data_IF_749953123308
#
_entry.id   IF_749953123308
#
_cell.length_a   1.000
_cell.length_b   1.000
_cell.length_c   1.000
_cell.angle_alpha   90.00
_cell.angle_beta   90.00
_cell.angle_gamma   90.00
#
_symmetry.space_group_name_H-M   'P 1'
#
loop_
_entity.id
_entity.type
_entity.pdbx_description
1 polymer ?
#
# COMPACT_ATOMS: atom_id res chain seq x y z
N UNK A 1 -27.92 -32.89 8.28
CA UNK A 1 -28.96 -32.16 8.07
C UNK A 1 -27.85 -30.92 7.93
N UNK A 2 -28.22 -30.57 6.43
CA UNK A 2 -26.97 -29.28 5.93
C UNK A 2 -27.25 -27.81 7.29
N UNK A 3 -26.30 -27.41 7.91
CA UNK A 3 -26.40 -26.23 9.05
C UNK A 3 -26.14 -25.19 8.60
N UNK A 4 -26.19 -25.15 7.21
CA UNK A 4 -25.46 -24.41 6.44
C UNK A 4 -26.81 -23.09 6.40
N UNK A 5 -26.41 -21.86 6.19
CA UNK A 5 -27.28 -20.92 6.59
C UNK A 5 -27.30 -20.38 4.89
N UNK A 6 -26.52 -20.55 3.88
CA UNK A 6 -26.78 -20.25 2.81
C UNK A 6 -27.54 -21.22 1.41
N UNK A 7 -27.42 -22.42 2.11
CA UNK A 7 -28.48 -23.40 1.59
C UNK A 7 -29.74 -23.23 2.12
N UNK A 8 -30.41 -22.94 3.56
CA UNK A 8 -31.90 -21.80 4.32
C UNK A 8 -31.87 -20.69 2.94
N UNK A 9 -31.41 -19.80 2.79
CA UNK A 9 -31.24 -18.45 1.46
C UNK A 9 -31.66 -19.70 0.34
N UNK A 10 -30.66 -20.27 -0.34
CA UNK A 10 -31.27 -20.37 -1.58
C UNK A 10 -32.41 -21.24 -1.62
N UNK A 11 -32.93 -21.79 -0.86
CA UNK A 11 -34.03 -22.99 -0.97
C UNK A 11 -35.28 -22.14 -0.56
N UNK A 12 -35.36 -20.72 0.09
CA UNK A 12 -35.82 -20.01 0.51
C UNK A 12 -36.26 -19.02 -0.98
N UNK A 13 -35.36 -18.65 -1.70
CA UNK A 13 -35.71 -17.78 -2.48
C UNK A 13 -35.94 -18.45 -3.94
N UNK A 14 -36.00 -19.81 -4.13
CA UNK A 14 -36.96 -20.40 -4.74
C UNK A 14 -38.15 -20.94 -4.36
N UNK A 15 -38.34 -21.05 -3.07
CA UNK A 15 -39.84 -21.01 -2.68
C UNK A 15 -40.60 -19.53 -2.97
N UNK A 16 -39.54 -18.18 -2.68
CA UNK A 16 -39.96 -17.29 -2.75
C UNK A 16 -40.52 -16.60 -4.09
N UNK A 17 -40.29 -17.61 -5.29
CA UNK A 17 -41.16 -17.42 -6.57
C UNK A 17 -42.49 -17.14 -6.70
N UNK A 18 -42.95 -17.92 -5.92
CA UNK A 18 -44.64 -18.59 -5.65
C UNK A 18 -45.15 -18.11 -4.52
N UNK A 19 -44.61 -18.12 -3.23
CA UNK A 19 -44.64 -17.56 -2.02
C UNK A 19 -44.59 -16.32 -1.33
N UNK A 20 -45.23 -15.70 -0.68
CA UNK A 20 -45.06 -14.02 -0.41
C UNK A 20 -44.02 -14.29 0.77
N UNK A 21 -43.24 -13.44 0.70
CA UNK A 21 -41.84 -12.79 1.72
C UNK A 21 -41.70 -13.27 3.11
N UNK A 22 -43.09 -13.04 3.41
CA UNK A 22 -43.24 -13.44 5.16
C UNK A 22 -43.15 -14.49 5.60
N UNK A 23 -44.24 -15.66 5.11
CA UNK A 23 -44.41 -17.00 5.64
C UNK A 23 -43.03 -17.77 5.30
N UNK A 24 -42.30 -17.47 3.85
CA UNK A 24 -41.08 -17.85 3.33
C UNK A 24 -40.21 -17.70 4.32
N UNK A 25 -39.63 -16.46 4.75
CA UNK A 25 -38.57 -15.68 5.77
C UNK A 25 -38.94 -16.75 7.21
N UNK A 26 -40.36 -17.05 7.68
CA UNK A 26 -40.93 -17.43 9.00
C UNK A 26 -40.31 -19.04 9.15
N UNK A 27 -40.68 -19.66 7.63
CA UNK A 27 -40.58 -21.06 7.33
C UNK A 27 -38.84 -21.68 7.71
N UNK A 28 -38.29 -20.34 6.68
CA UNK A 28 -36.87 -21.02 6.93
C UNK A 28 -36.23 -20.47 7.75
N UNK A 29 -36.75 -19.77 8.66
CA UNK A 29 -36.30 -19.11 9.84
C UNK A 29 -35.02 -18.06 9.66
N UNK A 30 -35.30 -17.22 8.37
CA UNK A 30 -34.40 -15.97 7.72
C UNK A 30 -34.80 -14.44 8.37
N UNK A 31 -34.47 -13.77 8.46
CA UNK A 31 -34.85 -12.40 8.83
C UNK A 31 -35.64 -11.98 7.75
N UNK A 32 -36.85 -11.49 7.41
CA UNK A 32 -37.43 -10.57 6.58
C UNK A 32 -36.44 -9.72 5.85
N UNK A 33 -35.54 -8.60 6.36
CA UNK A 33 -34.80 -8.05 5.66
C UNK A 33 -33.80 -8.44 4.81
N UNK A 34 -33.08 -9.75 5.26
CA UNK A 34 -31.82 -10.45 4.57
C UNK A 34 -32.25 -10.98 3.49
N UNK A 35 -33.77 -11.94 3.47
CA UNK A 35 -34.31 -12.66 2.16
C UNK A 35 -34.77 -11.37 1.38
N UNK A 36 -34.95 -10.32 1.31
CA UNK A 36 -35.51 -8.92 0.79
C UNK A 36 -34.51 -8.27 0.25
N UNK A 37 -33.17 -8.28 0.89
CA UNK A 37 -31.54 -7.89 0.39
C UNK A 37 -31.32 -9.17 -0.30
N UNK A 38 -31.29 -10.49 -0.47
CA UNK A 38 -31.29 -11.30 -1.65
C UNK A 38 -31.90 -11.35 -3.02
N UNK A 39 -33.49 -10.77 -2.27
CA UNK A 39 -34.01 -10.50 -3.74
C UNK A 39 -34.11 -9.90 -4.78
N UNK A 40 -33.55 -8.48 -4.04
CA UNK A 40 -32.29 -7.28 -4.45
C UNK A 40 -31.37 -8.19 -5.37
N UNK A 41 -30.95 -8.67 -5.09
CA UNK A 41 -29.20 -9.23 -5.76
C UNK A 41 -28.02 -8.81 -4.82
N UNK A 42 -28.63 -8.63 -3.45
CA UNK A 42 -27.52 -8.59 -2.43
C UNK A 42 -26.68 -10.27 -2.43
N UNK A 43 -25.84 -10.04 -2.26
CA UNK A 43 -24.81 -11.34 -1.81
C UNK A 43 -24.17 -11.63 -0.37
N UNK A 44 -24.20 -12.53 -0.39
CA UNK A 44 -23.86 -12.53 1.01
C UNK A 44 -22.32 -12.08 1.35
N UNK A 45 -22.20 -11.93 2.64
CA UNK A 45 -21.22 -10.82 3.14
C UNK A 45 -19.84 -11.69 2.83
N UNK A 46 -19.65 -12.54 3.16
CA UNK A 46 -18.11 -13.08 2.27
C UNK A 46 -17.41 -13.03 1.16
N UNK A 47 -18.58 -13.24 0.05
CA UNK A 47 -18.44 -13.16 -1.24
C UNK A 47 -18.30 -11.17 -1.63
N UNK A 48 -19.60 -10.77 -0.88
CA UNK A 48 -19.09 -9.08 -1.47
C UNK A 48 -17.85 -8.57 -0.80
N UNK A 49 -16.94 -9.46 -0.07
CA UNK A 49 -15.90 -9.15 0.56
C UNK A 49 -14.93 -9.61 -0.42
N UNK A 50 -15.15 -10.34 -1.35
CA UNK A 50 -14.06 -10.95 -1.88
C UNK A 50 -14.16 -9.90 -3.15
N UNK A 51 -15.33 -9.28 -3.54
CA UNK A 51 -15.23 -7.91 -4.69
C UNK A 51 -14.70 -7.20 -3.55
N UNK A 52 -14.48 -6.83 -2.79
CA UNK A 52 -13.57 -5.28 -1.80
C UNK A 52 -12.38 -5.19 -1.26
N UNK A 53 -11.87 -6.90 -2.04
CA UNK A 53 -10.56 -6.95 -1.34
C UNK A 53 -9.48 -6.28 -2.36
N UNK A 54 -8.37 -6.09 -1.89
CA UNK A 54 -7.93 -5.32 -3.15
C UNK A 54 -6.16 -6.19 -3.78
N UNK A 55 -6.26 -7.47 -3.41
CA UNK A 55 -5.82 -8.33 -4.37
C UNK A 55 -6.85 -9.28 -4.66
N UNK A 56 -6.60 -10.18 -6.14
CA UNK A 56 -7.93 -11.15 -6.52
C UNK A 56 -7.16 -12.46 -5.67
N UNK A 57 -8.23 -13.41 -5.78
CA UNK A 57 -8.16 -14.74 -5.28
C UNK A 57 -7.01 -15.47 -5.80
N UNK A 58 -6.89 -15.12 -7.38
CA UNK A 58 -5.68 -15.65 -7.79
C UNK A 58 -3.93 -15.27 -7.50
N UNK A 59 -3.74 -13.56 -7.23
CA UNK A 59 -3.24 -13.17 -6.42
C UNK A 59 -2.57 -13.13 -5.22
N UNK A 60 -3.65 -13.93 -4.26
CA UNK A 60 -3.82 -14.15 -2.93
C UNK A 60 -3.12 -15.42 -2.80
N UNK A 61 -3.41 -16.49 -3.72
CA UNK A 61 -3.07 -17.81 -3.99
C UNK A 61 -1.30 -18.14 -4.42
N UNK A 62 -0.92 -16.93 -5.31
CA UNK A 62 0.73 -16.76 -6.02
C UNK A 62 1.32 -16.57 -4.44
N UNK A 63 0.70 -15.45 -3.69
CA UNK A 63 1.36 -15.29 -2.50
C UNK A 63 1.72 -15.66 -1.79
N UNK A 64 0.68 -16.84 -1.54
CA UNK A 64 0.29 -18.27 -0.70
C UNK A 64 1.66 -19.31 -1.18
N UNK A 65 1.77 -19.50 -2.57
CA UNK A 65 2.70 -20.66 -3.32
C UNK A 65 3.92 -20.01 -2.72
N UNK A 66 4.26 -18.41 -3.10
CA UNK A 66 5.31 -18.14 -3.05
C UNK A 66 5.57 -18.15 -1.01
N UNK A 67 4.71 -18.04 -0.11
CA UNK A 67 5.72 -18.21 0.74
C UNK A 67 5.79 -19.62 1.02
N UNK A 68 5.02 -20.60 0.33
CA UNK A 68 5.55 -22.19 1.03
C UNK A 68 6.33 -22.40 0.45
N UNK A 69 6.60 -21.83 -0.58
CA UNK A 69 8.06 -22.24 -1.40
C UNK A 69 9.70 -21.83 -0.79
N UNK A 70 9.39 -20.31 0.43
CA UNK A 70 9.95 -19.60 0.66
C UNK A 70 10.34 -20.42 2.42
N UNK A 71 9.35 -21.04 2.88
CA UNK A 71 9.03 -22.13 4.14
C UNK A 71 9.47 -23.52 3.56
N UNK A 72 9.59 -24.19 2.33
CA UNK A 72 10.55 -25.04 2.09
C UNK A 72 11.98 -24.96 1.88
N UNK A 73 12.44 -23.86 1.35
CA UNK A 73 14.03 -23.18 1.47
C UNK A 73 14.39 -22.72 2.91
N UNK A 74 13.69 -22.88 3.82
CA UNK A 74 13.91 -22.56 5.53
C UNK A 74 14.00 -20.92 5.74
N UNK A 75 13.70 -20.63 5.03
CA UNK A 75 13.48 -18.84 4.94
C UNK A 75 11.79 -18.60 5.19
N UNK A 76 11.66 -18.25 6.62
CA UNK A 76 10.24 -17.66 7.10
C UNK A 76 10.04 -16.38 7.01
N UNK A 77 8.85 -16.15 6.17
CA UNK A 77 8.92 -14.68 5.34
C UNK A 77 7.87 -14.18 6.31
N UNK A 78 8.90 -12.64 7.02
CA UNK A 78 7.98 -11.83 8.19
C UNK A 78 6.70 -11.46 7.35
N UNK A 79 5.55 -10.49 8.48
CA UNK A 79 4.91 -9.99 7.96
C UNK A 79 4.94 -8.73 7.10
N UNK A 80 6.10 -8.22 7.80
CA UNK A 80 6.76 -6.86 6.88
C UNK A 80 6.82 -7.51 4.70
N UNK A 81 7.52 -8.52 5.20
CA UNK A 81 7.69 -9.64 3.65
C UNK A 81 6.67 -9.16 2.81
N UNK A 82 5.56 -10.15 3.34
CA UNK A 82 4.21 -9.96 2.81
C UNK A 82 3.52 -9.01 2.53
N UNK A 83 3.64 -7.98 3.38
CA UNK A 83 2.78 -6.66 2.81
C UNK A 83 3.86 -6.11 2.04
N UNK A 84 5.40 -6.07 2.05
CA UNK A 84 5.87 -5.73 0.75
C UNK A 84 5.65 -6.23 -0.48
N UNK A 85 5.82 -7.95 -0.80
CA UNK A 85 5.18 -8.05 -1.66
C UNK A 85 4.07 -8.09 -2.18
N UNK A 86 2.82 -8.09 -1.47
CA UNK A 86 1.49 -7.73 -1.88
C UNK A 86 1.73 -6.60 -2.27
N UNK A 87 2.21 -5.35 -2.48
CA UNK A 87 2.79 -3.85 -2.98
C UNK A 87 2.88 -4.29 -4.21
N UNK A 88 4.14 -4.90 -4.19
CA UNK A 88 4.47 -5.15 -5.57
C UNK A 88 3.62 -6.19 -6.66
N UNK A 89 2.50 -6.68 -5.99
CA UNK A 89 1.75 -7.20 -7.29
C UNK A 89 1.23 -6.20 -7.83
N UNK A 90 0.16 -5.26 -6.59
CA UNK A 90 -0.45 -4.41 -6.79
C UNK A 90 0.41 -3.11 -7.69
N UNK A 91 1.46 -3.03 -7.57
CA UNK A 91 2.49 -2.17 -8.52
C UNK A 91 2.48 -2.61 -10.28
N UNK A 92 2.61 -4.15 -10.01
CA UNK A 92 2.90 -4.67 -10.97
C UNK A 92 1.46 -4.59 -11.87
N UNK A 93 0.48 -4.99 -11.40
CA UNK A 93 -0.90 -4.42 -11.57
C UNK A 93 -1.42 -3.09 -12.20
N UNK A 94 -0.38 -2.30 -12.07
CA UNK A 94 -0.69 -0.99 -12.06
C UNK A 94 -2.18 -0.01 -11.26
N UNK A 95 -2.33 -0.74 -10.08
CA UNK A 95 -2.96 -0.19 -9.16
C UNK A 95 -1.77 1.01 -7.78
N UNK A 96 -2.10 1.67 -7.96
CA UNK A 96 -1.85 2.92 -6.98
C UNK A 96 -2.01 2.95 -5.80
N UNK A 97 -2.25 1.78 -5.40
CA UNK A 97 -2.70 1.67 -3.92
C UNK A 97 -2.39 0.43 -3.52
N UNK A 98 -1.88 0.73 -2.13
CA UNK A 98 -1.08 -0.08 -0.91
C UNK A 98 -1.94 -0.41 0.11
N UNK A 99 -1.41 -1.79 0.08
CA UNK A 99 -1.78 -2.63 1.56
C UNK A 99 -1.74 -1.83 2.79
N UNK A 100 -3.11 -1.75 3.45
CA UNK A 100 -3.42 -1.48 4.92
C UNK A 100 -2.23 -2.25 5.90
N UNK A 101 -2.19 -1.45 6.84
CA UNK A 101 -1.45 -2.30 8.24
C UNK A 101 -1.90 -3.78 8.80
N UNK A 102 -3.44 -3.95 8.67
CA UNK A 102 -4.13 -5.11 9.22
C UNK A 102 -4.25 -5.87 8.11
N UNK A 103 -4.01 -5.74 6.46
CA UNK A 103 -4.31 -6.58 5.49
C UNK A 103 -3.57 -7.92 5.39
N UNK A 104 -2.58 -7.81 5.93
CA UNK A 104 -1.49 -8.76 6.44
C UNK A 104 -2.22 -10.28 7.16
N UNK A 105 -2.83 -9.47 8.41
CA UNK A 105 -3.92 -10.40 9.56
C UNK A 105 -4.89 -11.16 8.72
N UNK A 106 -5.32 -10.07 7.96
CA UNK A 106 -6.64 -10.85 7.58
C UNK A 106 -6.47 -11.62 6.06
N UNK A 107 -5.60 -11.68 5.24
CA UNK A 107 -4.60 -12.68 4.51
C UNK A 107 -4.79 -13.86 5.53
N UNK A 108 -3.90 -13.73 6.41
CA UNK A 108 -3.71 -15.23 7.67
C UNK A 108 -5.20 -15.29 7.85
N UNK A 109 -5.95 -14.62 8.51
CA UNK A 109 -7.38 -15.43 8.73
C UNK A 109 -7.93 -16.15 7.68
N UNK A 110 -7.66 -16.08 5.98
CA UNK A 110 -8.20 -16.62 5.12
C UNK A 110 -7.66 -17.69 4.72
N UNK A 111 -6.29 -17.77 5.03
CA UNK A 111 -4.97 -19.12 4.23
C UNK A 111 -5.13 -19.20 5.94
N UNK A 112 -5.42 -20.07 6.78
CA UNK A 112 -5.20 -21.13 7.81
C UNK A 112 -3.91 -22.06 7.52
N UNK A 113 -3.70 -22.28 5.97
CA UNK A 113 -3.16 -23.09 5.92
C UNK A 113 -1.36 -22.72 5.97
N UNK A 114 -1.30 -21.45 6.23
CA UNK A 114 -0.21 -20.63 6.74
C UNK A 114 -0.25 -20.67 7.54
N UNK A 115 0.62 -21.32 8.60
CA UNK A 115 1.17 -20.98 10.17
C UNK A 115 2.48 -20.61 9.97
N UNK A 116 2.17 -19.03 9.68
CA UNK A 116 3.52 -17.81 9.79
C UNK A 116 3.58 -18.39 11.34
N UNK A 117 5.06 -19.23 11.48
CA UNK A 117 6.12 -18.67 12.68
C UNK A 117 5.76 -17.22 12.57
N UNK A 118 5.86 -16.99 14.15
CA UNK A 118 6.23 -15.22 14.40
C UNK A 118 7.29 -15.64 14.71
N UNK A 119 8.27 -14.94 13.41
CA UNK A 119 9.41 -14.59 13.18
C UNK A 119 10.27 -13.91 14.29
N UNK A 120 11.12 -14.64 15.48
CA UNK A 120 11.98 -13.85 16.34
C UNK A 120 12.96 -12.51 14.88
N UNK A 121 12.95 -11.68 15.52
CA UNK A 121 14.08 -10.57 15.33
C UNK A 121 15.26 -11.20 14.91
N UNK A 122 15.85 -11.03 13.19
CA UNK A 122 17.31 -11.40 12.89
C UNK A 122 17.65 -10.51 12.31
N UNK A 123 18.70 -10.21 12.81
CA UNK A 123 19.73 -8.81 12.78
C UNK A 123 19.22 -8.23 11.35
N UNK A 124 19.20 -6.70 11.30
CA UNK A 124 18.93 -5.48 10.11
C UNK A 124 20.15 -6.18 8.58
N UNK A 125 21.09 -6.69 9.05
CA UNK A 125 22.15 -6.99 8.15
C UNK A 125 21.92 -8.37 7.49
N UNK A 126 21.49 -9.04 7.60
CA UNK A 126 21.10 -10.20 7.70
C UNK A 126 19.59 -9.97 6.64
N UNK A 127 18.98 -9.38 7.08
CA UNK A 127 17.87 -9.05 6.29
C UNK A 127 17.79 -8.00 4.89
N UNK A 128 18.48 -7.03 4.64
CA UNK A 128 19.09 -6.41 3.62
C UNK A 128 19.68 -7.15 2.53
N UNK A 129 20.18 -7.94 2.88
CA UNK A 129 20.77 -8.43 1.57
C UNK A 129 19.84 -10.24 1.09
N UNK A 130 19.45 -10.54 2.12
CA UNK A 130 18.51 -11.61 1.86
C UNK A 130 16.54 -11.26 1.07
N UNK A 131 16.57 -9.92 1.24
CA UNK A 131 15.36 -9.40 0.51
C UNK A 131 15.82 -8.66 -0.82
N UNK A 132 16.64 -8.61 -1.26
CA UNK A 132 17.01 -8.29 -2.74
C UNK A 132 17.09 -9.65 -3.64
N UNK A 133 18.01 -11.05 -3.14
CA UNK A 133 17.58 -12.19 -3.30
C UNK A 133 16.65 -12.55 -3.19
N UNK A 134 15.37 -12.34 -2.46
CA UNK A 134 14.33 -12.96 -2.24
C UNK A 134 13.22 -12.00 -3.41
N UNK A 135 13.76 -10.87 -3.68
CA UNK A 135 12.79 -9.78 -4.43
C UNK A 135 13.35 -10.22 -6.05
N UNK A 136 14.50 -10.52 -6.51
CA UNK A 136 15.05 -10.94 -7.55
C UNK A 136 13.77 -12.72 -7.55
N UNK A 137 14.33 -13.51 -6.53
CA UNK A 137 13.48 -14.72 -6.53
C UNK A 137 12.25 -14.42 -6.93
N UNK A 138 11.18 -13.95 -6.19
CA UNK A 138 9.65 -13.38 -6.21
C UNK A 138 9.55 -12.87 -7.65
N UNK A 139 10.46 -11.47 -8.09
CA UNK A 139 9.99 -11.05 -9.77
C UNK A 139 9.99 -12.45 -10.90
N UNK A 140 10.75 -12.97 -10.84
CA UNK A 140 11.05 -14.19 -11.39
C UNK A 140 10.20 -15.47 -11.54
N UNK A 141 9.49 -15.45 -10.47
CA UNK A 141 8.81 -16.54 -10.22
C UNK A 141 7.29 -16.04 -10.91
N UNK A 142 6.75 -14.63 -10.28
CA UNK A 142 6.35 -13.57 -10.49
C UNK A 142 5.48 -13.61 -12.47
N UNK A 143 6.93 -13.32 -13.23
CA UNK A 143 6.84 -13.46 -14.70
C UNK A 143 6.55 -14.52 -15.23
N UNK A 144 6.94 -15.90 -14.55
CA UNK A 144 6.59 -16.99 -14.91
C UNK A 144 5.34 -17.35 -14.63
N UNK A 145 4.70 -17.33 -13.54
CA UNK A 145 2.80 -17.37 -13.53
C UNK A 145 2.29 -16.57 -14.27
N UNK A 146 2.49 -15.26 -14.49
CA UNK A 146 2.16 -14.53 -15.61
C UNK A 146 1.73 -15.31 -16.62
N UNK A 147 2.86 -15.26 -17.14
CA UNK A 147 3.52 -16.15 -18.59
C UNK A 147 2.29 -17.37 -19.05
N UNK A 148 2.26 -18.24 -17.86
CA UNK A 148 1.38 -19.63 -17.72
C UNK A 148 -0.13 -19.10 -17.47
N UNK A 149 -0.25 -18.21 -16.78
CA UNK A 149 -1.56 -17.73 -16.79
C UNK A 149 -2.11 -17.04 -18.22
N UNK A 150 -1.61 -16.65 -18.95
CA UNK A 150 -1.47 -16.22 -20.49
C UNK A 150 -1.76 -14.65 -19.92
N UNK A 151 -1.60 -13.90 -19.14
CA UNK A 151 -1.67 -12.53 -19.62
C UNK A 151 -0.80 -12.17 -20.27
N UNK A 152 -0.54 -12.23 -21.24
CA UNK A 152 0.77 -11.48 -22.68
C UNK A 152 -0.42 -10.55 -22.75
N UNK A 153 -0.12 -9.16 -22.33
CA UNK A 153 -0.78 -7.62 -22.78
C UNK A 153 -1.28 -7.98 -24.29
N UNK A 154 -2.29 -7.56 -24.21
CA UNK A 154 -2.55 -6.23 -25.27
C UNK A 154 -1.92 -5.39 -24.46
N UNK A 155 -0.27 -5.02 -24.95
CA UNK A 155 0.45 -4.04 -24.69
C UNK A 155 -0.41 -2.47 -24.55
N UNK A 156 -0.86 -2.22 -22.95
CA UNK A 156 -1.33 -0.97 -22.74
C UNK A 156 -1.08 0.16 -23.44
N UNK A 157 -1.90 0.38 -24.50
CA UNK A 157 -1.88 1.50 -25.64
C UNK A 157 -2.44 2.44 -24.72
N UNK A 158 -1.52 3.93 -24.51
CA UNK A 158 -1.96 4.67 -23.88
C UNK A 158 -2.74 5.50 -24.33
N UNK A 159 -4.39 5.12 -24.28
CA UNK A 159 -5.30 5.97 -24.82
C UNK A 159 -6.22 7.14 -23.84
N UNK A 160 -5.56 7.95 -25.03
CA UNK A 160 -5.97 9.18 -24.26
C UNK A 160 -4.56 10.58 -24.41
N UNK A 161 -3.59 10.15 -24.79
CA UNK A 161 -2.43 10.95 -25.48
C UNK A 161 -2.73 11.98 -27.05
N UNK A 162 -3.05 13.37 -26.47
CA UNK A 162 -3.18 14.12 -27.42
C UNK A 162 -1.80 14.63 -27.67
N UNK A 163 -1.30 13.70 -29.24
CA UNK A 163 -0.08 14.53 -29.33
C UNK A 163 -0.21 16.39 -29.11
N UNK A 164 1.30 16.58 -28.40
CA UNK A 164 1.58 17.93 -28.26
C UNK A 164 2.31 18.29 -29.46
N UNK A 165 1.85 19.31 -29.98
CA UNK A 165 2.85 19.87 -31.24
C UNK A 165 3.87 21.11 -31.17
N UNK A 166 4.39 20.95 -30.38
CA UNK A 166 5.69 21.63 -29.94
C UNK A 166 6.54 20.34 -28.75
N UNK A 167 8.21 20.06 -29.01
CA UNK A 167 8.99 19.41 -28.50
C UNK A 167 8.58 20.03 -26.81
N UNK A 168 7.94 19.00 -25.84
CA UNK A 168 8.20 19.82 -24.40
C UNK A 168 9.67 19.82 -23.70
N UNK A 169 10.52 19.39 -24.22
CA UNK A 169 11.57 19.35 -23.46
C UNK A 169 12.27 20.79 -24.15
N UNK A 170 11.63 21.50 -25.30
CA UNK A 170 12.54 23.06 -25.80
C UNK A 170 11.58 24.22 -24.68
N UNK A 171 10.43 23.97 -23.78
CA UNK A 171 10.10 24.60 -23.00
C UNK A 171 10.22 24.92 -21.65
N UNK A 172 11.14 23.59 -21.05
CA UNK A 172 11.63 23.38 -19.72
C UNK A 172 13.04 24.26 -19.81
N UNK A 173 13.34 24.49 -18.91
CA UNK A 173 14.98 25.76 -18.77
C UNK A 173 15.87 24.44 -18.72
N UNK A 174 16.93 24.85 -19.66
CA UNK A 174 17.94 24.13 -19.52
C UNK A 174 18.74 23.81 -18.40
N UNK A 175 19.53 22.66 -18.73
CA UNK A 175 20.07 22.08 -17.25
C UNK A 175 21.22 23.33 -17.30
N UNK A 176 22.01 23.82 -17.68
CA UNK A 176 22.81 24.52 -17.44
C UNK A 176 22.64 26.04 -17.39
N UNK A 177 21.52 26.32 -17.59
CA UNK A 177 20.79 27.45 -17.25
C UNK A 177 20.17 27.55 -15.59
N UNK A 178 19.46 26.45 -15.29
CA UNK A 178 19.13 25.80 -13.34
C UNK A 178 20.15 26.01 -12.77
N UNK A 179 21.14 25.64 -13.37
CA UNK A 179 22.28 25.36 -12.80
C UNK A 179 23.11 26.58 -12.87
N UNK A 180 23.27 27.53 -13.19
CA UNK A 180 23.94 29.02 -13.17
C UNK A 180 23.27 30.25 -12.47
N UNK A 181 21.52 29.81 -12.46
CA UNK A 181 20.91 30.43 -11.55
C UNK A 181 20.93 30.02 -9.96
N UNK A 182 20.87 28.89 -9.56
CA UNK A 182 21.43 28.59 -8.76
C UNK A 182 22.94 29.07 -8.27
N UNK A 183 23.73 29.28 -8.80
CA UNK A 183 25.00 29.55 -8.91
C UNK A 183 24.95 30.89 -7.99
N UNK A 184 24.34 31.56 -8.94
CA UNK A 184 23.73 33.18 -8.80
C UNK A 184 22.97 33.63 -7.40
N UNK A 185 22.12 32.87 -7.51
CA UNK A 185 21.23 32.78 -5.75
C UNK A 185 22.17 32.53 -4.30
N UNK A 186 22.87 31.54 -4.57
CA UNK A 186 24.16 31.52 -3.62
C UNK A 186 25.20 32.58 -3.40
N UNK A 187 25.52 32.83 -4.53
CA UNK A 187 26.51 34.28 -4.73
C UNK A 187 25.92 35.64 -4.03
N UNK A 188 24.31 35.50 -4.21
CA UNK A 188 23.63 36.74 -3.75
C UNK A 188 23.57 36.71 -2.29
N UNK A 189 23.34 35.37 -1.69
CA UNK A 189 22.91 34.74 -0.69
C UNK A 189 24.24 35.27 0.25
N UNK A 190 25.40 34.74 -0.29
CA UNK A 190 27.07 35.05 0.75
C UNK A 190 27.43 36.47 0.62
N UNK A 191 26.87 37.26 -0.38
CA UNK A 191 27.15 39.02 -0.49
C UNK A 191 26.05 39.16 0.49
N UNK A 192 25.22 39.16 0.68
CA UNK A 192 24.25 39.86 1.63
C UNK A 192 24.33 39.52 2.83
N UNK A 193 25.17 38.21 2.93
CA UNK A 193 25.29 37.66 4.61
C UNK A 193 27.15 38.32 5.07
N UNK A 194 27.50 38.85 4.13
CA UNK A 194 29.01 39.68 4.56
C UNK A 194 28.42 40.46 4.54
N UNK A 195 27.57 41.44 3.78
CA UNK A 195 26.93 42.62 4.36
C UNK A 195 26.39 43.37 5.56
N UNK A 196 25.77 41.67 6.13
CA UNK A 196 24.89 42.09 6.95
C UNK A 196 26.11 41.57 8.28
N UNK A 197 27.20 41.05 8.05
CA UNK A 197 27.54 40.39 9.78
C UNK A 197 28.66 41.65 10.56
N UNK A 198 29.07 42.54 9.63
CA UNK A 198 29.44 43.85 10.68
C UNK A 198 28.43 44.49 11.70
N UNK A 199 27.07 44.41 11.21
CA UNK A 199 26.24 44.87 11.65
C UNK A 199 25.80 44.28 12.76
N UNK A 200 25.64 42.74 12.12
CA UNK A 200 25.44 41.55 13.37
C UNK A 200 26.15 41.41 14.55
N UNK A 201 27.78 41.73 14.01
CA UNK A 201 29.24 42.13 15.31
C UNK A 201 28.53 42.63 16.17
N UNK A 202 28.40 44.13 15.35
CA UNK A 202 27.74 45.73 16.26
C UNK A 202 26.89 45.51 17.27
N UNK A 203 26.02 44.83 16.74
CA UNK A 203 24.35 44.60 17.63
C UNK A 203 24.75 43.35 18.71
N UNK A 204 25.71 42.41 18.44
CA UNK A 204 26.02 41.65 19.54
C UNK A 204 26.82 41.91 20.38
N UNK A 205 27.74 42.88 20.30
CA UNK A 205 28.69 43.50 21.21
C UNK A 205 27.48 44.70 22.07
N UNK A 206 26.89 45.41 21.40
CA UNK A 206 25.80 46.05 22.10
C UNK A 206 25.00 45.83 23.19
N UNK A 207 24.44 44.26 22.75
CA UNK A 207 23.49 43.28 23.14
C UNK A 207 24.15 43.03 24.48
N UNK A 208 26.05 42.60 24.95
CA UNK A 208 26.44 42.52 24.92
C UNK A 208 27.10 43.53 26.75
N UNK A 209 27.69 44.47 26.04
CA UNK A 209 27.79 46.10 26.87
C UNK A 209 26.24 46.23 27.68
N UNK A 210 25.13 46.14 27.06
CA UNK A 210 24.53 46.56 27.82
C UNK A 210 23.12 46.04 29.09
N UNK A 211 24.24 44.62 29.61
CA UNK A 211 23.81 43.50 30.29
C UNK A 211 22.64 42.94 30.00
N UNK A 212 22.19 43.05 28.72
CA UNK A 212 20.10 42.19 28.25
C UNK A 212 20.60 41.32 28.38
N UNK A 213 21.79 40.29 28.59
CA UNK A 213 22.27 38.88 28.29
C UNK A 213 22.09 38.27 29.13
N UNK A 214 21.24 38.72 30.38
CA UNK A 214 20.94 37.97 31.67
C UNK A 214 19.37 38.19 31.76
N UNK A 215 18.82 38.45 30.39
CA UNK A 215 17.13 38.22 30.41
C UNK A 215 17.00 37.63 29.12
N UNK A 216 17.78 36.70 28.82
CA UNK A 216 17.65 35.41 27.87
C UNK A 216 17.13 34.33 28.62
N UNK A 217 15.95 34.08 28.26
CA UNK A 217 14.68 33.30 28.82
C UNK A 217 16.07 31.77 28.48
N UNK A 218 16.21 31.05 29.46
CA UNK A 218 16.96 29.75 29.37
C UNK A 218 15.99 28.67 28.93
N UNK A 219 16.19 27.92 27.56
CA UNK A 219 15.15 27.21 27.08
C UNK A 219 16.01 25.77 27.82
N UNK A 220 15.45 25.46 29.09
CA UNK A 220 14.99 24.22 29.05
C UNK A 220 14.74 23.12 28.90
N UNK A 221 15.51 22.11 27.41
CA UNK A 221 15.06 20.89 27.09
C UNK A 221 14.62 19.83 27.51
N UNK A 222 13.16 19.89 27.96
CA UNK A 222 13.21 18.56 28.92
C UNK A 222 12.81 17.54 28.23
N UNK A 223 14.00 16.41 28.10
CA UNK A 223 13.27 15.19 27.35
C UNK A 223 12.17 14.40 27.50
N UNK A 224 11.34 13.64 26.89
CA UNK A 224 10.54 13.02 26.71
C UNK A 224 11.02 11.42 26.65
#
# INVERSE_FOLDING_TARGET
MSCDREYRVSSAMEELKTQPLQPTAKKYAISRGSLRNRQKGGTNARDAQIERQKLSEDQEEFLVEWILNEEAAARAPTKKNVRLFGNLILKYDNQDQQLGNHWVNRFLTRHPDIKMKLSRSIDAIQTRETTEEQLERFYKLLARQMEEKNLREEAWKPTGRKAVDYDPNERFAQIPEIASAHFQAENADSVARARLQPQLQRNSIAVAESGMEKLLYSFQFIPN
#
